data_IF_320597645965
#
_entry.id   IF_320597645965
#
_cell.length_a   1.000
_cell.length_b   1.000
_cell.length_c   1.000
_cell.angle_alpha   90.00
_cell.angle_beta   90.00
_cell.angle_gamma   90.00
#
_symmetry.space_group_name_H-M   'P 1'
#
loop_
_entity.id
_entity.type
_entity.pdbx_description
1 polymer ?
#
# COMPACT_ATOMS: atom_id res chain seq x y z
N UNK A 1 -8.65 -8.86 33.92
CA UNK A 1 -8.76 -10.90 34.47
C UNK A 1 -10.13 -10.54 33.52
N UNK A 2 -11.25 -9.58 32.76
CA UNK A 2 -12.17 -10.12 32.08
C UNK A 2 -11.96 -10.22 30.64
N UNK A 3 -11.14 -10.06 29.79
CA UNK A 3 -10.44 -10.24 28.74
C UNK A 3 -10.39 -11.50 28.36
N UNK A 4 -9.65 -12.08 29.65
CA UNK A 4 -9.47 -13.76 28.64
C UNK A 4 -10.13 -14.45 28.63
N UNK A 5 -11.93 -14.60 29.74
CA UNK A 5 -12.60 -15.38 29.86
C UNK A 5 -13.89 -15.57 28.25
N UNK A 6 -14.11 -14.49 27.68
CA UNK A 6 -14.24 -14.76 26.06
C UNK A 6 -13.58 -15.18 25.11
N UNK A 7 -12.48 -15.14 25.54
CA UNK A 7 -11.52 -16.44 24.33
C UNK A 7 -11.48 -17.93 25.27
N UNK A 8 -11.85 -18.45 26.53
CA UNK A 8 -12.12 -19.51 26.62
C UNK A 8 -13.37 -20.34 26.54
N UNK A 9 -14.62 -19.23 26.14
CA UNK A 9 -15.19 -19.72 25.77
C UNK A 9 -15.76 -20.56 24.48
N UNK A 10 -14.79 -20.11 23.48
CA UNK A 10 -14.68 -20.51 22.51
C UNK A 10 -14.37 -21.57 21.65
N UNK A 11 -13.38 -22.13 22.76
CA UNK A 11 -12.91 -23.71 22.36
C UNK A 11 -13.30 -24.91 23.22
N UNK A 12 -14.07 -24.06 23.97
CA UNK A 12 -14.76 -25.35 25.04
C UNK A 12 -16.23 -25.92 24.20
N UNK A 13 -16.70 -24.78 23.01
CA UNK A 13 -18.51 -25.60 22.67
C UNK A 13 -17.83 -26.42 21.40
N UNK A 14 -18.46 -27.75 21.62
CA UNK A 14 -17.57 -29.04 20.77
C UNK A 14 -17.80 -29.02 19.25
N UNK A 15 -17.14 -29.54 18.39
CA UNK A 15 -17.22 -29.87 17.44
C UNK A 15 -18.06 -30.24 16.84
N UNK A 16 -19.39 -30.41 15.97
CA UNK A 16 -20.02 -31.34 15.20
C UNK A 16 -20.82 -30.44 14.28
N UNK A 17 -20.67 -30.44 13.21
CA UNK A 17 -21.89 -30.21 11.88
C UNK A 17 -21.23 -28.57 11.26
N UNK A 18 -21.05 -28.29 10.57
CA UNK A 18 -20.75 -27.37 9.78
C UNK A 18 -20.58 -27.68 8.15
N UNK A 19 -21.78 -27.62 7.80
CA UNK A 19 -22.11 -28.10 6.18
C UNK A 19 -21.44 -26.97 5.64
N UNK A 20 -21.07 -27.50 4.17
CA UNK A 20 -20.75 -26.59 3.30
C UNK A 20 -21.01 -25.46 2.54
N UNK A 21 -21.89 -24.84 3.55
CA UNK A 21 -22.93 -23.27 3.67
C UNK A 21 -21.45 -22.11 4.38
N UNK A 22 -20.46 -22.66 5.14
CA UNK A 22 -19.82 -21.64 5.75
C UNK A 22 -18.78 -21.12 5.05
N UNK A 23 -17.90 -22.16 4.60
CA UNK A 23 -17.09 -21.19 3.82
C UNK A 23 -17.34 -20.51 2.41
N UNK A 24 -18.18 -20.05 2.44
CA UNK A 24 -19.00 -18.97 1.52
C UNK A 24 -19.24 -17.89 1.84
N UNK A 25 -19.97 -18.36 3.52
CA UNK A 25 -20.07 -16.88 4.40
C UNK A 25 -18.30 -16.47 5.06
N UNK A 26 -17.41 -17.59 5.10
CA UNK A 26 -16.24 -16.57 5.19
C UNK A 26 -15.50 -15.74 4.35
N UNK A 27 -15.73 -16.29 2.85
CA UNK A 27 -15.07 -15.88 1.15
C UNK A 27 -15.54 -14.81 1.31
N UNK A 28 -17.37 -14.73 1.68
CA UNK A 28 -17.87 -13.65 1.81
C UNK A 28 -17.48 -12.05 2.56
N UNK A 29 -16.82 -13.07 3.49
CA UNK A 29 -17.09 -11.89 4.45
C UNK A 29 -15.06 -11.21 4.13
N UNK A 30 -14.57 -11.80 4.31
CA UNK A 30 -12.95 -12.00 3.31
C UNK A 30 -13.06 -10.44 2.01
N UNK A 31 -13.87 -10.70 1.14
CA UNK A 31 -14.57 -10.00 -0.32
C UNK A 31 -15.04 -9.09 0.33
N UNK A 32 -15.69 -8.69 1.65
CA UNK A 32 -16.42 -7.59 1.79
C UNK A 32 -15.66 -6.83 2.59
N UNK A 33 -14.96 -7.51 3.36
CA UNK A 33 -13.65 -6.19 3.69
C UNK A 33 -12.69 -5.93 2.86
N UNK A 34 -12.18 -6.21 1.74
CA UNK A 34 -11.34 -6.27 0.40
C UNK A 34 -12.11 -5.38 -0.02
N UNK A 35 -13.61 -4.98 -0.02
CA UNK A 35 -14.45 -3.90 -0.92
C UNK A 35 -14.51 -2.75 0.58
N UNK A 36 -14.67 -2.99 1.63
CA UNK A 36 -14.34 -1.99 2.44
C UNK A 36 -12.33 -1.16 2.25
N UNK A 37 -11.62 -2.11 2.34
CA UNK A 37 -10.05 -1.68 1.98
C UNK A 37 -10.18 -1.03 0.85
N UNK A 38 -10.28 -1.22 -0.36
CA UNK A 38 -10.65 0.07 -1.72
C UNK A 38 -11.48 0.66 -1.10
N UNK A 39 -12.95 1.51 -0.43
CA UNK A 39 -13.01 2.17 0.04
C UNK A 39 -12.82 3.16 1.12
N UNK A 40 -11.65 2.58 1.78
CA UNK A 40 -10.72 3.37 2.75
C UNK A 40 -9.46 3.40 2.72
N UNK A 41 -9.13 3.03 1.43
CA UNK A 41 -7.34 3.34 1.01
C UNK A 41 -8.31 4.49 -0.51
N UNK A 42 -9.40 4.83 -0.54
CA UNK A 42 -9.37 6.07 -1.43
C UNK A 42 -9.86 7.18 -0.69
N UNK A 43 -10.22 6.73 0.88
CA UNK A 43 -10.24 8.25 1.79
C UNK A 43 -8.51 9.02 2.04
N UNK A 44 -7.40 8.26 1.55
CA UNK A 44 -5.95 8.87 2.10
C UNK A 44 -5.51 9.84 1.23
N UNK A 45 -5.87 9.98 0.36
CA UNK A 45 -5.49 11.48 -0.93
C UNK A 45 -5.13 12.43 0.37
N UNK A 46 -4.47 12.72 0.46
CA UNK A 46 -3.71 14.28 1.33
C UNK A 46 -4.57 15.05 0.28
N UNK A 47 -6.05 15.71 0.90
CA UNK A 47 -6.77 16.92 0.65
C UNK A 47 -5.58 18.10 0.91
N UNK A 48 -4.38 18.20 0.34
CA UNK A 48 -3.31 19.25 0.16
C UNK A 48 -3.67 20.18 -0.58
N UNK A 49 -4.79 21.46 0.30
CA UNK A 49 -5.29 22.48 0.35
C UNK A 49 -5.32 22.78 -1.32
N UNK A 50 -5.72 22.65 -2.19
CA UNK A 50 -5.86 23.61 -3.56
C UNK A 50 -7.43 24.44 -2.80
N UNK A 51 -6.40 25.51 -2.38
CA UNK A 51 -7.65 26.78 -1.72
C UNK A 51 -7.66 27.46 -3.35
N UNK A 52 -9.60 27.35 -3.16
CA UNK A 52 -9.70 27.96 -4.91
C UNK A 52 -9.37 29.04 -5.07
N UNK A 53 -8.79 29.40 -4.14
CA UNK A 53 -8.01 31.18 -4.26
C UNK A 53 -7.17 30.78 -5.42
N UNK A 54 -5.83 29.87 -5.39
CA UNK A 54 -4.65 29.36 -6.12
C UNK A 54 -4.76 28.86 -7.57
N UNK A 55 -6.32 28.74 -7.86
CA UNK A 55 -6.45 28.21 -8.85
C UNK A 55 -6.88 29.39 -10.14
N UNK A 56 -7.92 29.71 -8.71
CA UNK A 56 -8.21 31.51 -9.83
C UNK A 56 -6.96 32.30 -9.76
N UNK A 57 -6.61 32.90 -9.06
CA UNK A 57 -5.25 33.55 -9.25
C UNK A 57 -3.97 32.99 -10.37
N UNK A 58 -4.36 31.52 -10.07
CA UNK A 58 -3.01 31.00 -11.45
C UNK A 58 -4.35 31.36 -12.74
N UNK A 59 -5.28 31.14 -12.84
CA UNK A 59 -5.73 31.37 -14.32
C UNK A 59 -6.27 32.88 -14.03
N UNK A 60 -6.19 33.78 -13.43
CA UNK A 60 -6.05 34.91 -14.06
C UNK A 60 -4.69 36.35 -14.20
N UNK A 61 -3.62 35.41 -13.71
CA UNK A 61 -2.39 35.69 -13.47
C UNK A 61 -1.57 35.07 -15.05
N UNK A 62 -2.02 33.82 -15.53
CA UNK A 62 -2.47 33.33 -16.99
C UNK A 62 -2.67 34.45 -17.80
N UNK A 63 -3.58 34.86 -17.84
CA UNK A 63 -4.93 35.56 -18.72
C UNK A 63 -3.83 36.91 -18.64
N UNK A 64 -3.98 37.67 -17.21
CA UNK A 64 -3.01 39.01 -17.22
C UNK A 64 -1.45 38.72 -18.61
N UNK A 65 -0.78 37.77 -18.13
CA UNK A 65 0.39 37.40 -18.77
C UNK A 65 0.22 37.25 -20.70
N UNK A 66 -1.06 36.52 -20.79
CA UNK A 66 -1.12 36.26 -22.24
C UNK A 66 -1.70 37.57 -22.82
N UNK A 67 -2.39 38.19 -22.49
CA UNK A 67 -3.01 39.72 -23.00
C UNK A 67 -1.57 40.64 -22.84
N UNK A 68 -0.57 40.82 -22.06
CA UNK A 68 0.44 41.58 -21.90
C UNK A 68 1.54 40.95 -23.01
N UNK A 69 1.73 40.08 -23.59
CA UNK A 69 2.70 39.17 -24.54
C UNK A 69 1.93 39.81 -25.92
N UNK A 70 0.23 39.77 -25.98
CA UNK A 70 -0.38 39.96 -27.36
C UNK A 70 -0.13 41.60 -27.38
N UNK A 71 -0.09 42.29 -26.48
CA UNK A 71 -0.05 43.85 -26.41
C UNK A 71 1.28 44.22 -26.92
N UNK A 72 2.41 43.12 -26.47
CA UNK A 72 3.82 43.92 -26.64
C UNK A 72 4.51 43.09 -27.91
N UNK A 73 3.63 42.31 -28.79
CA UNK A 73 3.78 42.25 -29.82
C UNK A 73 3.38 42.97 -31.06
N UNK A 74 2.19 43.64 -30.49
CA UNK A 74 1.69 44.52 -31.30
C UNK A 74 2.67 45.90 -31.48
N UNK A 75 3.17 46.16 -30.29
CA UNK A 75 4.28 47.70 -30.22
C UNK A 75 5.26 47.59 -31.06
N UNK A 76 6.05 46.03 -30.93
CA UNK A 76 7.28 45.72 -31.73
C UNK A 76 7.30 45.94 -32.94
N UNK A 77 6.34 46.40 -33.56
CA UNK A 77 6.53 46.33 -35.44
C UNK A 77 6.42 47.16 -35.43
N UNK A 78 7.24 48.40 -36.19
CA UNK A 78 7.93 49.25 -36.80
C UNK A 78 7.42 49.13 -38.50
N UNK A 79 6.93 50.28 -38.90
CA UNK A 79 6.55 50.51 -39.99
C UNK A 79 8.16 51.03 -40.98
N UNK A 80 8.49 50.24 -42.58
CA UNK A 80 9.27 50.73 -42.80
C UNK A 80 10.10 52.21 -43.18
N UNK A 81 10.98 52.77 -42.42
CA UNK A 81 11.71 54.21 -42.65
C UNK A 81 11.11 54.67 -44.23
N UNK A 82 10.53 55.49 -45.14
CA UNK A 82 10.26 56.04 -45.85
C UNK A 82 10.73 57.56 -45.76
N UNK A 83 11.61 57.98 -46.73
CA UNK A 83 12.74 58.95 -46.44
C UNK A 83 11.55 59.90 -47.06
N UNK A 84 11.23 60.87 -46.09
CA UNK A 84 10.79 62.73 -46.62
C UNK A 84 11.65 63.25 -45.68
N UNK A 85 11.92 64.97 -46.43
CA UNK A 85 12.90 65.58 -45.36
C UNK A 85 11.35 66.56 -45.32
N UNK A 86 10.76 66.53 -43.95
CA UNK A 86 10.01 68.03 -43.57
C UNK A 86 10.56 68.22 -41.96
N UNK A 87 11.03 69.58 -41.89
CA UNK A 87 11.70 69.89 -40.39
C UNK A 87 10.27 69.88 -39.65
N UNK A 88 10.45 69.00 -38.75
CA UNK A 88 9.66 68.98 -37.42
C UNK A 88 9.87 70.57 -36.45
N UNK A 89 9.19 71.86 -36.97
CA UNK A 89 9.43 72.50 -35.67
C UNK A 89 9.07 71.96 -34.68
N UNK A 90 10.42 71.70 -33.57
CA UNK A 90 10.06 71.08 -32.26
C UNK A 90 9.48 72.49 -31.57
N UNK A 91 7.81 72.53 -31.09
CA UNK A 91 7.74 73.31 -30.32
C UNK A 91 7.79 72.80 -28.54
N UNK A 92 8.55 73.47 -27.70
CA UNK A 92 9.09 73.05 -26.45
C UNK A 92 8.08 74.22 -25.85
N UNK A 93 7.33 73.52 -24.84
CA UNK A 93 6.52 74.75 -23.85
C UNK A 93 6.24 75.64 -24.64
N UNK A 94 5.26 75.23 -25.45
CA UNK A 94 4.84 76.78 -26.14
C UNK A 94 5.20 78.25 -26.51
N UNK A 95 6.98 78.11 -26.77
CA UNK A 95 7.31 79.22 -27.27
C UNK A 95 8.22 78.95 -28.34
N UNK A 96 8.11 79.81 -29.20
CA UNK A 96 8.79 79.57 -30.36
C UNK A 96 10.79 79.77 -30.44
N UNK A 97 11.70 78.72 -30.82
CA UNK A 97 13.20 78.99 -30.51
C UNK A 97 13.51 80.42 -30.60
N UNK A 98 12.91 80.87 -31.77
CA UNK A 98 13.34 82.27 -32.52
C UNK A 98 13.00 83.24 -31.31
N UNK A 99 12.49 83.29 -30.53
CA UNK A 99 11.91 83.89 -29.33
C UNK A 99 12.48 84.10 -28.02
N UNK A 100 13.28 83.01 -27.57
CA UNK A 100 13.75 82.50 -25.86
C UNK A 100 15.11 83.29 -26.58
N UNK A 101 15.13 83.98 -24.76
CA UNK A 101 16.97 85.00 -24.73
C UNK A 101 18.10 83.36 -24.64
N UNK A 102 19.20 83.71 -25.10
CA UNK A 102 20.40 82.86 -24.71
C UNK A 102 20.44 82.29 -23.63
N UNK A 103 19.77 82.65 -22.53
CA UNK A 103 19.63 82.18 -21.30
C UNK A 103 18.54 81.26 -20.92
N UNK A 104 17.81 81.89 -21.62
CA UNK A 104 16.44 81.08 -21.15
C UNK A 104 16.85 79.45 -22.35
N UNK A 105 17.15 79.38 -23.69
CA UNK A 105 17.79 78.38 -24.52
C UNK A 105 18.46 77.24 -23.66
N UNK A 106 19.88 78.43 -22.81
CA UNK A 106 20.94 77.21 -21.86
C UNK A 106 20.17 76.49 -20.79
N UNK A 107 18.97 77.21 -20.16
CA UNK A 107 18.16 76.68 -19.13
C UNK A 107 17.16 75.32 -19.58
N UNK A 108 16.80 75.91 -20.82
CA UNK A 108 15.97 74.91 -21.47
C UNK A 108 17.07 73.87 -22.12
N UNK A 109 17.56 73.73 -22.68
CA UNK A 109 19.50 72.43 -22.39
C UNK A 109 19.32 72.08 -22.12
N UNK A 110 19.77 72.23 -20.14
CA UNK A 110 19.87 71.87 -18.88
C UNK A 110 19.08 70.64 -18.87
N UNK A 111 17.32 71.36 -18.60
CA UNK A 111 16.29 70.29 -18.65
C UNK A 111 15.82 69.17 -19.39
N UNK A 112 16.63 69.59 -20.68
CA UNK A 112 15.84 68.59 -21.61
C UNK A 112 17.22 67.24 -21.54
N UNK A 113 17.91 67.68 -21.13
CA UNK A 113 19.43 66.28 -21.07
C UNK A 113 18.82 66.00 -19.45
N UNK A 114 18.35 66.86 -17.91
CA UNK A 114 18.19 65.97 -17.31
C UNK A 114 16.94 64.60 -17.04
N UNK A 115 16.11 65.84 -18.02
CA UNK A 115 15.04 64.58 -18.40
C UNK A 115 15.38 63.54 -19.38
N UNK A 116 16.11 63.53 -20.01
CA UNK A 116 16.77 62.59 -21.45
C UNK A 116 17.23 61.43 -20.02
N UNK A 117 18.26 61.94 -18.93
CA UNK A 117 18.78 61.44 -18.20
C UNK A 117 18.24 60.76 -17.06
N UNK A 118 17.10 61.42 -16.83
CA UNK A 118 16.03 60.23 -15.76
C UNK A 118 15.70 59.41 -16.37
N UNK A 119 15.14 60.06 -17.74
CA UNK A 119 14.46 58.79 -18.45
C UNK A 119 15.42 57.29 -18.96
N UNK A 120 16.63 57.49 -19.10
CA UNK A 120 17.52 56.51 -19.27
C UNK A 120 17.71 55.60 -17.91
N UNK A 121 17.67 56.25 -16.74
CA UNK A 121 17.84 55.61 -15.23
C UNK A 121 16.53 54.77 -15.11
N UNK A 122 15.45 55.53 -15.99
CA UNK A 122 14.23 54.53 -15.70
C UNK A 122 14.08 53.23 -16.73
N UNK A 123 14.94 53.79 -17.58
CA UNK A 123 14.75 52.77 -18.61
C UNK A 123 15.89 51.05 -18.04
N UNK A 124 16.83 51.70 -17.65
CA UNK A 124 17.76 50.95 -17.01
C UNK A 124 16.88 50.26 -16.11
N UNK A 125 16.32 50.57 -14.92
CA UNK A 125 15.59 50.37 -13.43
C UNK A 125 14.21 49.21 -14.42
N UNK A 126 13.80 49.36 -15.00
CA UNK A 126 12.90 48.53 -15.40
C UNK A 126 13.27 47.34 -16.05
N UNK A 127 14.49 47.85 -16.90
CA UNK A 127 15.45 46.49 -17.69
C UNK A 127 15.26 45.65 -16.25
N UNK A 128 16.12 46.03 -15.34
CA UNK A 128 16.78 44.93 -14.13
C UNK A 128 15.31 44.14 -13.45
N UNK A 129 14.78 45.12 -13.45
CA UNK A 129 13.11 44.44 -12.41
C UNK A 129 12.34 43.35 -13.25
N UNK A 130 12.13 43.73 -14.62
CA UNK A 130 11.88 42.58 -15.77
C UNK A 130 13.13 41.30 -15.44
N UNK A 131 13.92 41.85 -15.77
CA UNK A 131 15.50 40.53 -15.52
C UNK A 131 15.08 39.78 -14.23
N UNK A 132 14.99 40.76 -13.27
CA UNK A 132 14.89 39.90 -11.63
C UNK A 132 13.37 38.65 -11.77
N UNK A 133 12.51 39.76 -12.29
CA UNK A 133 11.09 39.09 -12.32
C UNK A 133 11.20 37.85 -13.75
N UNK A 134 12.02 38.01 -14.51
CA UNK A 134 12.34 36.67 -15.10
C UNK A 134 13.12 35.68 -14.63
N UNK A 135 14.09 36.14 -13.86
CA UNK A 135 14.85 35.09 -13.14
C UNK A 135 14.27 34.35 -12.37
N UNK A 136 13.21 35.12 -11.64
CA UNK A 136 12.47 34.51 -10.37
C UNK A 136 11.33 32.90 -11.00
N UNK A 137 10.86 33.81 -11.89
CA UNK A 137 10.13 32.99 -12.93
C UNK A 137 11.11 31.77 -13.61
N UNK A 138 11.75 31.48 -14.05
CA UNK A 138 12.64 30.27 -14.16
C UNK A 138 13.15 29.53 -13.07
N UNK A 139 13.37 30.46 -12.09
CA UNK A 139 14.11 29.45 -10.73
C UNK A 139 12.60 29.02 -10.84
N UNK A 140 11.04 29.34 -10.45
CA UNK A 140 10.30 29.11 -9.78
C UNK A 140 9.61 27.81 -11.04
N UNK A 141 9.69 28.03 -12.14
CA UNK A 141 9.30 27.08 -12.84
C UNK A 141 10.44 25.70 -12.54
N UNK A 142 11.57 25.60 -12.74
CA UNK A 142 12.40 24.77 -12.22
C UNK A 142 12.24 24.01 -11.68
N UNK A 143 11.99 24.60 -9.86
CA UNK A 143 11.79 23.96 -8.54
C UNK A 143 9.89 23.25 -9.37
N UNK A 144 9.59 23.64 -9.49
CA UNK A 144 7.98 22.84 -9.66
C UNK A 144 7.91 21.71 -10.92
N UNK A 145 8.77 21.36 -11.74
CA UNK A 145 9.15 20.63 -12.31
C UNK A 145 10.00 19.40 -11.71
N UNK A 146 10.77 20.31 -10.82
CA UNK A 146 11.78 19.29 -10.43
C UNK A 146 10.90 18.26 -8.99
N UNK A 147 10.06 19.09 -8.32
CA UNK A 147 8.84 18.85 -7.38
C UNK A 147 8.34 17.91 -8.14
N UNK A 148 7.27 18.05 -8.99
CA UNK A 148 6.60 17.52 -10.04
C UNK A 148 7.20 15.81 -10.30
N UNK A 149 8.73 15.51 -10.58
CA UNK A 149 9.31 14.82 -10.91
C UNK A 149 9.54 14.25 -9.86
N UNK A 150 9.98 14.80 -8.01
CA UNK A 150 10.00 14.09 -7.11
C UNK A 150 8.81 13.05 -6.68
N UNK A 151 7.39 13.71 -6.49
CA UNK A 151 6.21 12.97 -6.42
C UNK A 151 6.30 12.05 -7.28
N UNK A 152 6.27 12.15 -8.45
CA UNK A 152 6.18 10.62 -9.47
C UNK A 152 7.49 9.05 -8.79
N UNK A 153 8.58 10.01 -8.63
CA UNK A 153 9.37 9.09 -8.27
C UNK A 153 9.11 8.45 -6.53
N UNK A 154 8.69 9.29 -5.53
CA UNK A 154 7.79 8.76 -4.91
C UNK A 154 6.67 8.23 -4.78
N UNK A 155 5.62 8.22 -5.54
CA UNK A 155 4.59 7.23 -5.52
C UNK A 155 5.21 5.66 -6.24
N UNK A 156 6.27 5.88 -7.51
CA UNK A 156 6.63 4.98 -7.52
C UNK A 156 7.44 4.02 -6.02
N UNK A 157 8.31 4.66 -5.39
CA UNK A 157 8.62 4.38 -4.68
C UNK A 157 7.67 3.33 -3.76
N UNK A 158 6.37 4.38 -3.40
CA UNK A 158 5.18 3.53 -2.43
C UNK A 158 4.80 2.19 -3.67
N UNK A 159 4.47 2.51 -4.67
CA UNK A 159 4.22 1.53 -4.87
C UNK A 159 5.04 0.01 -5.66
N UNK A 160 5.91 0.19 -5.37
CA UNK A 160 7.10 -0.88 -5.63
C UNK A 160 7.22 -1.14 -4.13
N UNK A 161 7.14 -0.72 -2.58
CA UNK A 161 6.88 -1.08 -1.39
C UNK A 161 5.77 -1.33 -0.98
N UNK A 162 4.50 -1.49 -1.54
CA UNK A 162 3.23 -2.29 -1.67
C UNK A 162 3.48 -3.60 -1.98
N UNK A 163 4.12 -3.46 -3.60
CA UNK A 163 4.01 -4.63 -4.22
C UNK A 163 4.80 -5.49 -3.15
N UNK A 164 6.13 -5.19 -3.09
CA UNK A 164 7.17 -6.14 -1.87
C UNK A 164 6.53 -6.73 -0.85
N UNK A 165 5.84 -5.76 -0.06
CA UNK A 165 4.95 -5.98 1.36
C UNK A 165 3.63 -7.34 0.62
N UNK A 166 3.67 -6.98 -0.69
CA UNK A 166 1.92 -7.56 -1.08
C UNK A 166 2.57 -9.02 -1.40
N UNK A 167 3.87 -9.49 -2.12
CA UNK A 167 4.49 -10.58 -2.22
C UNK A 167 5.10 -11.06 -0.90
N UNK A 168 5.62 -10.64 0.01
CA UNK A 168 5.82 -10.98 1.31
C UNK A 168 4.99 -11.97 2.41
N UNK A 169 3.57 -11.12 2.15
CA UNK A 169 2.82 -11.35 3.06
C UNK A 169 1.54 -12.52 2.23
N UNK A 170 2.19 -13.01 0.80
CA UNK A 170 1.35 -14.11 0.12
C UNK A 170 2.87 -14.87 0.41
N UNK A 171 4.43 -15.20 0.22
CA UNK A 171 4.54 -16.23 1.03
C UNK A 171 4.58 -16.58 2.61
N UNK A 172 3.98 -15.70 3.14
CA UNK A 172 4.25 -16.13 4.20
C UNK A 172 2.72 -16.70 4.82
N UNK A 173 2.16 -16.48 4.24
CA UNK A 173 0.20 -17.38 3.66
C UNK A 173 0.90 -18.84 3.65
N UNK A 174 1.43 -18.65 2.35
CA UNK A 174 1.70 -19.75 2.01
C UNK A 174 2.71 -21.29 2.76
N UNK A 175 3.71 -20.44 3.76
CA UNK A 175 4.66 -20.99 4.60
C UNK A 175 3.73 -21.19 5.87
N UNK A 176 2.41 -20.71 6.26
CA UNK A 176 1.81 -21.21 7.06
C UNK A 176 0.70 -22.30 6.56
N UNK A 177 0.09 -22.29 5.39
CA UNK A 177 -0.32 -23.05 5.09
C UNK A 177 0.33 -24.57 4.80
N UNK A 178 1.75 -24.42 5.05
CA UNK A 178 2.29 -25.27 4.19
C UNK A 178 2.83 -26.29 6.09
N UNK A 179 3.25 -25.57 6.59
CA UNK A 179 3.24 -26.05 8.48
C UNK A 179 2.65 -26.54 9.00
N UNK A 180 0.59 -26.09 8.51
CA UNK A 180 -0.81 -26.52 8.97
C UNK A 180 -1.04 -27.82 8.31
N UNK A 181 -0.52 -27.96 6.83
CA UNK A 181 -0.86 -29.06 6.52
C UNK A 181 0.16 -30.45 6.70
N UNK A 182 1.73 -29.99 6.81
CA UNK A 182 2.74 -30.99 7.73
C UNK A 182 2.01 -31.60 8.91
N UNK A 183 1.79 -30.61 9.72
CA UNK A 183 1.45 -31.10 10.79
C UNK A 183 0.02 -32.13 11.18
N UNK A 184 -0.63 -31.58 10.35
CA UNK A 184 -2.26 -32.60 9.89
C UNK A 184 -1.82 -33.86 9.46
N UNK A 185 -0.42 -33.98 8.52
CA UNK A 185 -0.48 -35.45 7.63
C UNK A 185 0.07 -35.93 9.00
N UNK A 186 1.01 -35.32 9.23
CA UNK A 186 1.89 -35.96 10.72
C UNK A 186 0.90 -36.49 11.76
N UNK A 187 0.06 -36.07 11.94
CA UNK A 187 -1.24 -36.18 13.39
C UNK A 187 -1.92 -37.52 12.73
N UNK A 188 -2.17 -37.02 11.38
CA UNK A 188 -3.24 -38.35 10.54
C UNK A 188 -2.53 -39.63 10.46
N UNK A 189 -1.39 -39.63 10.37
CA UNK A 189 -0.37 -40.76 10.32
C UNK A 189 -0.16 -41.16 11.78
N UNK A 190 0.43 -40.59 12.69
CA UNK A 190 0.15 -41.15 14.12
C UNK A 190 -0.58 -41.73 14.38
N UNK A 191 -2.23 -41.30 14.60
CA UNK A 191 -3.21 -41.37 14.56
C UNK A 191 -3.73 -43.12 14.03
N UNK A 192 -3.41 -42.70 12.37
CA UNK A 192 -3.50 -44.16 11.84
C UNK A 192 -2.33 -45.52 12.11
N UNK A 193 -1.20 -45.40 12.75
CA UNK A 193 -0.21 -45.76 13.27
C UNK A 193 -0.78 -46.57 14.83
N UNK A 194 -1.20 -45.79 15.34
CA UNK A 194 -1.82 -45.86 17.07
C UNK A 194 -2.82 -47.00 16.92
N UNK A 195 -3.87 -46.76 15.54
CA UNK A 195 -5.18 -47.72 15.56
C UNK A 195 -4.44 -48.74 15.23
N UNK A 196 -3.45 -48.77 14.02
CA UNK A 196 -2.94 -50.58 13.80
C UNK A 196 -2.23 -50.85 14.75
N UNK A 197 -1.73 -50.03 15.38
CA UNK A 197 -0.76 -51.10 16.46
C UNK A 197 -1.79 -51.34 17.99
N UNK A 198 -2.73 -50.63 17.98
CA UNK A 198 -3.74 -50.99 19.08
C UNK A 198 -4.38 -52.53 18.91
N UNK A 199 -4.80 -52.34 17.49
CA UNK A 199 -5.07 -53.19 16.51
C UNK A 199 -4.82 -54.52 16.86
N UNK A 200 -3.80 -54.53 16.58
CA UNK A 200 -2.15 -56.06 16.72
C UNK A 200 -2.37 -56.57 17.83
N UNK A 201 -2.06 -55.42 18.79
CA UNK A 201 -2.02 -55.71 20.64
C UNK A 201 -3.28 -56.46 21.19
N UNK A 202 -4.68 -55.92 20.64
CA UNK A 202 -5.75 -56.30 20.70
C UNK A 202 -5.82 -58.39 20.17
N UNK A 203 -5.94 -58.26 18.74
CA UNK A 203 -6.04 -59.64 17.98
C UNK A 203 -4.65 -60.37 18.44
N UNK A 204 -3.68 -59.73 18.61
CA UNK A 204 -3.09 -61.04 19.66
C UNK A 204 -3.42 -61.38 21.36
N UNK A 205 -3.73 -60.46 22.24
CA UNK A 205 -4.28 -60.74 23.14
C UNK A 205 -5.41 -61.71 23.12
N UNK A 206 -6.49 -61.16 22.32
CA UNK A 206 -7.73 -62.29 21.83
C UNK A 206 -6.61 -63.55 21.77
N UNK A 207 -6.07 -63.72 20.73
CA UNK A 207 -5.51 -65.07 20.31
C UNK A 207 -5.02 -65.93 21.26
N UNK A 208 -4.46 -65.00 22.86
CA UNK A 208 -3.70 -65.37 23.71
C UNK A 208 -4.54 -65.85 24.97
N UNK A 209 -5.79 -64.89 24.98
CA UNK A 209 -6.80 -65.44 25.64
C UNK A 209 -7.67 -67.04 25.31
N UNK A 210 -8.00 -67.21 23.95
CA UNK A 210 -8.44 -68.10 23.17
C UNK A 210 -7.31 -69.63 23.60
N UNK A 211 -6.19 -69.31 23.90
CA UNK A 211 -5.19 -70.16 23.91
C UNK A 211 -5.70 -70.71 25.42
N UNK A 212 -5.46 -69.74 26.41
CA UNK A 212 -5.35 -70.05 27.58
C UNK A 212 -6.56 -70.93 28.47
N UNK A 213 -8.01 -70.45 27.59
CA UNK A 213 -8.85 -71.08 27.88
C UNK A 213 -9.32 -72.27 27.16
N UNK A 214 -8.28 -72.56 26.06
CA UNK A 214 -8.01 -74.12 25.30
C UNK A 214 -7.08 -74.80 26.63
N UNK A 215 -6.24 -74.85 26.51
CA UNK A 215 -5.18 -75.17 27.71
C UNK A 215 -5.89 -75.62 29.40
N UNK A 216 -6.56 -74.18 29.68
CA UNK A 216 -7.62 -74.42 31.00
C UNK A 216 -8.38 -75.87 30.30
N UNK A 217 -9.15 -75.94 29.61
CA UNK A 217 -10.32 -77.11 29.09
C UNK A 217 -9.72 -78.25 29.09
N UNK A 218 -8.19 -78.49 28.38
CA UNK A 218 -8.03 -79.64 28.28
C UNK A 218 -7.28 -79.89 29.85
N UNK A 219 -6.38 -79.05 30.48
CA UNK A 219 -6.17 -79.67 31.61
C UNK A 219 -7.45 -80.27 32.59
N UNK A 220 -8.33 -79.65 32.58
CA UNK A 220 -10.01 -79.44 33.25
C UNK A 220 -10.36 -81.19 33.31
N UNK A 221 -9.88 -81.24 31.94
CA UNK A 221 -10.36 -83.18 31.35
C UNK A 221 -8.85 -83.63 31.28
N UNK A 222 -8.09 -83.59 31.54
CA UNK A 222 -7.03 -84.67 32.32
C UNK A 222 -6.96 -84.84 33.49
N UNK A 223 -7.61 -83.72 34.68
CA UNK A 223 -7.36 -83.99 35.49
C UNK A 223 -8.28 -84.85 36.19
N UNK A 224 -9.98 -84.64 35.46
CA UNK A 224 -10.82 -85.63 35.82
C UNK A 224 -10.87 -86.93 35.31
N UNK A 225 -9.65 -87.26 34.20
CA UNK A 225 -9.27 -88.38 33.94
C UNK A 225 -8.49 -89.14 34.84
N UNK A 226 -7.76 -88.71 35.31
CA UNK A 226 -6.82 -88.64 36.60
C UNK A 226 -7.20 -89.49 37.95
N UNK A 227 -8.36 -88.39 37.95
CA UNK A 227 -9.32 -88.81 39.29
C UNK A 227 -10.00 -90.15 39.06
N UNK A 228 -10.93 -90.27 37.75
CA UNK A 228 -11.15 -91.54 37.38
C UNK A 228 -10.49 -92.63 37.22
N UNK A 229 -9.56 -92.59 36.75
CA UNK A 229 -8.10 -93.57 36.47
C UNK A 229 -8.35 -93.74 38.49
N UNK A 230 -7.05 -93.57 38.91
CA UNK A 230 -7.25 -93.30 40.79
C UNK A 230 -8.38 -94.01 40.69
N UNK A 231 -9.44 -93.06 40.84
CA UNK A 231 -10.89 -94.12 41.94
C UNK A 231 -11.01 -95.58 41.08
N UNK A 232 -10.87 -95.81 39.91
CA UNK A 232 -11.10 -97.34 39.36
C UNK A 232 -9.48 -98.00 39.85
N UNK A 233 -8.61 -97.38 39.86
CA UNK A 233 -7.53 -98.42 40.65
C UNK A 233 -7.93 -98.72 42.16
N UNK A 234 -8.42 -97.86 43.32
CA UNK A 234 -8.49 -97.94 44.59
C UNK A 234 -9.77 -99.17 44.51
N UNK A 235 -10.97 -99.26 43.61
CA UNK A 235 -11.79 -100.27 43.54
C UNK A 235 -11.22 -101.18 43.06
N UNK A 236 -10.09 -101.95 41.78
CA UNK A 236 -9.33 -102.43 41.65
C UNK A 236 -8.91 -103.19 42.83
N UNK A 237 -7.79 -102.57 43.68
CA UNK A 237 -7.21 -102.40 44.99
C UNK A 237 -7.99 -103.23 45.96
N UNK A 238 -9.24 -102.91 46.24
CA UNK A 238 -10.18 -102.85 47.22
C UNK A 238 -11.05 -104.37 46.44
N UNK A 239 -11.01 -104.90 44.95
CA UNK A 239 -11.46 -106.28 44.84
C UNK A 239 -10.36 -107.30 44.59
N UNK A 240 -8.98 -107.15 45.13
CA UNK A 240 -8.26 -108.01 45.32
C UNK A 240 -7.70 -108.24 46.31
N UNK A 241 -7.96 -107.38 47.38
CA UNK A 241 -7.71 -107.63 48.75
C UNK A 241 -8.93 -108.23 49.78
N UNK A 242 -9.48 -108.46 48.74
CA UNK A 242 -10.82 -109.86 49.42
C UNK A 242 -10.36 -110.93 49.12
#
# INVERSE_FOLDING_TARGET
MASYFVLILFVYYSPCFMCQSDLRKSIKFYSIHKKRRRHDNASCVPSGLASSRGVVLAHKLRFIFERDTRERVGRLTMPPKTKNKKAVKTVVDGLSPEEMSKDQLEEHIVRLREELDREREERSFFQLERDKIQASWEISKRRLEEEKGELRNRQREREEAEARHQVEITEYKQKLKHVLSEHHDELFGLKADGVASAGLVEKQHTQSEIGLRRDLHALQADYREKKLHNDNSIKELQLSCR
#
